data_IF_075624461384
#
_entry.id   IF_075624461384
#
_cell.length_a   1.000
_cell.length_b   1.000
_cell.length_c   1.000
_cell.angle_alpha   90.00
_cell.angle_beta   90.00
_cell.angle_gamma   90.00
#
_symmetry.space_group_name_H-M   'P 1'
#
loop_
_entity.id
_entity.type
_entity.pdbx_description
1 polymer ?
#
# COMPACT_ATOMS: atom_id res chain seq x y z
N UNK A 1 -41.59 -4.21 -8.41
CA UNK A 1 -40.65 -4.93 -9.14
C UNK A 1 -39.34 -4.01 -9.06
N UNK A 2 -37.88 -4.85 -8.22
CA UNK A 2 -36.65 -4.38 -8.16
C UNK A 2 -35.93 -4.20 -9.63
N UNK A 3 -35.74 -3.33 -10.22
CA UNK A 3 -35.80 -3.39 -11.51
C UNK A 3 -33.66 -3.63 -11.44
N UNK A 4 -33.28 -4.66 -11.65
CA UNK A 4 -32.21 -5.39 -12.11
C UNK A 4 -30.87 -3.83 -12.40
N UNK A 5 -30.50 -3.96 -12.08
CA UNK A 5 -29.31 -2.67 -12.64
C UNK A 5 -28.64 -3.02 -13.46
N UNK A 6 -28.98 -2.20 -14.87
CA UNK A 6 -27.61 -2.69 -16.09
C UNK A 6 -26.60 -2.97 -16.01
N UNK A 7 -26.04 -3.81 -16.65
CA UNK A 7 -25.09 -4.01 -16.46
C UNK A 7 -23.48 -2.87 -16.28
N UNK A 8 -24.06 -1.71 -16.88
CA UNK A 8 -23.27 -0.55 -17.32
C UNK A 8 -23.61 0.28 -16.11
N UNK A 9 -24.46 0.46 -15.44
CA UNK A 9 -24.24 0.56 -13.93
C UNK A 9 -23.05 -0.12 -12.96
N UNK A 10 -23.55 -1.44 -12.69
CA UNK A 10 -22.59 -1.74 -11.94
C UNK A 10 -20.90 -1.19 -12.70
N UNK A 11 -20.58 -1.48 -13.99
CA UNK A 11 -19.58 -1.13 -14.26
C UNK A 11 -18.62 0.70 -13.60
N UNK A 12 -19.52 1.27 -13.67
CA UNK A 12 -19.79 2.65 -13.19
C UNK A 12 -19.71 2.32 -11.37
N UNK A 13 -20.08 2.01 -10.92
CA UNK A 13 -20.38 1.50 -9.10
C UNK A 13 -18.84 0.94 -9.21
N UNK A 14 -18.03 0.31 -9.98
CA UNK A 14 -17.00 -0.37 -10.00
C UNK A 14 -15.71 0.75 -9.90
N UNK A 15 -16.10 1.32 -11.22
CA UNK A 15 -15.15 2.62 -11.08
C UNK A 15 -14.90 3.69 -10.46
N UNK A 16 -16.05 3.78 -9.29
CA UNK A 16 -16.46 5.10 -8.61
C UNK A 16 -15.85 4.46 -7.39
N UNK A 17 -15.81 3.28 -6.93
CA UNK A 17 -15.41 2.65 -6.03
C UNK A 17 -13.96 2.91 -6.02
N UNK A 18 -12.72 2.33 -7.30
CA UNK A 18 -12.05 2.05 -7.50
C UNK A 18 -10.85 3.83 -7.45
N UNK A 19 -11.81 4.88 -8.04
CA UNK A 19 -11.66 6.18 -7.80
C UNK A 19 -11.33 6.51 -6.43
N UNK A 20 -12.79 6.21 -5.18
CA UNK A 20 -12.55 6.15 -4.13
C UNK A 20 -11.24 5.40 -3.28
N UNK A 21 -10.84 4.05 -3.52
CA UNK A 21 -9.53 3.51 -2.81
C UNK A 21 -8.38 4.43 -3.65
N UNK A 22 -8.42 5.07 -4.68
CA UNK A 22 -7.36 5.47 -5.31
C UNK A 22 -6.84 6.89 -4.34
N UNK A 23 -8.00 7.58 -4.09
CA UNK A 23 -8.03 8.79 -3.26
C UNK A 23 -7.78 8.87 -1.86
N UNK A 24 -7.88 7.64 -1.08
CA UNK A 24 -7.81 7.38 0.17
C UNK A 24 -6.80 6.47 0.05
N UNK A 25 -6.13 5.78 -0.71
CA UNK A 25 -4.69 5.54 -0.93
C UNK A 25 -3.56 6.41 -0.76
N UNK A 26 -3.81 7.26 -1.75
CA UNK A 26 -3.04 8.80 -2.12
C UNK A 26 -3.18 9.80 -0.94
N UNK A 27 -4.12 9.81 -0.08
CA UNK A 27 -4.32 10.55 1.34
C UNK A 27 -3.52 10.02 2.34
N UNK A 28 -3.68 8.44 2.18
CA UNK A 28 -2.88 7.82 3.31
C UNK A 28 -1.23 7.84 3.25
N UNK A 29 -0.90 7.59 1.85
CA UNK A 29 0.80 7.93 1.91
C UNK A 29 1.11 8.96 2.15
N UNK A 30 0.53 10.34 1.38
CA UNK A 30 0.88 11.47 1.57
C UNK A 30 1.09 12.24 3.15
N UNK A 31 0.18 11.36 3.60
CA UNK A 31 0.59 11.32 5.27
C UNK A 31 1.00 10.73 5.94
N UNK A 32 1.49 9.45 6.01
CA UNK A 32 2.73 8.72 5.86
C UNK A 32 4.00 9.89 5.66
N UNK A 33 4.22 10.17 4.13
CA UNK A 33 5.13 10.67 3.94
C UNK A 33 5.50 12.07 4.62
N UNK A 34 4.25 12.77 4.79
CA UNK A 34 4.61 14.02 6.34
C UNK A 34 4.97 13.87 7.28
N UNK A 35 4.70 12.42 8.23
CA UNK A 35 4.95 12.21 9.28
C UNK A 35 6.31 11.64 9.34
N UNK A 36 6.80 10.80 8.55
CA UNK A 36 8.10 10.88 8.17
C UNK A 36 9.29 11.57 7.95
N UNK A 37 8.85 12.80 6.98
CA UNK A 37 9.45 13.71 6.98
C UNK A 37 9.97 14.79 8.26
N UNK A 38 8.88 14.71 9.10
CA UNK A 38 8.66 15.31 10.81
C UNK A 38 9.20 14.64 11.22
N UNK A 39 9.62 13.26 11.54
CA UNK A 39 10.25 12.41 12.36
C UNK A 39 11.50 12.67 11.59
N UNK A 40 11.98 12.56 10.27
CA UNK A 40 13.55 12.96 10.20
C UNK A 40 14.18 14.44 10.19
N UNK A 41 13.10 15.36 10.50
CA UNK A 41 13.48 16.81 10.92
C UNK A 41 13.65 17.28 12.27
N UNK A 42 12.80 16.02 13.08
CA UNK A 42 12.97 15.94 14.28
C UNK A 42 14.03 15.52 15.34
N UNK A 43 14.83 14.59 13.95
CA UNK A 43 16.19 14.08 14.29
C UNK A 43 15.35 12.10 15.14
N UNK A 44 14.08 12.15 15.18
CA UNK A 44 13.98 10.96 15.93
C UNK A 44 14.18 9.32 14.83
N UNK A 45 14.46 9.69 13.57
CA UNK A 45 14.87 8.52 13.06
C UNK A 45 15.58 9.77 12.13
N UNK A 46 16.70 8.69 11.29
CA UNK A 46 17.41 9.11 10.08
C UNK A 46 16.93 8.54 8.87
N UNK A 47 17.12 9.09 7.52
CA UNK A 47 16.95 8.83 6.40
C UNK A 47 18.29 7.18 6.49
N UNK A 48 18.50 7.46 6.43
CA UNK A 48 20.03 5.69 6.45
C UNK A 48 19.36 4.62 7.30
N UNK A 49 18.43 4.93 8.74
CA UNK A 49 18.06 3.92 9.08
C UNK A 49 16.48 3.76 8.61
N UNK A 50 16.15 4.75 7.96
CA UNK A 50 14.55 4.25 6.99
C UNK A 50 14.91 3.44 5.83
N UNK A 51 16.09 3.65 4.91
CA UNK A 51 16.61 2.96 3.71
C UNK A 51 17.19 1.22 4.68
N UNK A 52 17.87 1.31 5.33
CA UNK A 52 18.05 -0.21 6.12
C UNK A 52 16.89 -0.42 6.56
N UNK A 53 16.33 -0.34 6.98
CA UNK A 53 14.28 -0.90 7.29
C UNK A 53 14.01 -1.29 6.35
N UNK A 54 13.93 -0.32 5.40
CA UNK A 54 12.84 -0.73 3.89
C UNK A 54 13.64 -2.21 3.31
N UNK A 55 15.05 -1.93 3.15
CA UNK A 55 16.05 -3.26 2.74
C UNK A 55 15.37 -4.28 3.17
N UNK A 56 15.57 -4.49 4.75
CA UNK A 56 15.63 -5.73 5.55
C UNK A 56 13.89 -6.30 5.40
N UNK A 57 13.02 -5.17 5.28
CA UNK A 57 11.37 -5.57 5.18
C UNK A 57 11.87 -6.33 3.51
N UNK A 58 11.97 -5.79 2.61
CA UNK A 58 11.93 -6.39 1.38
C UNK A 58 13.27 -7.74 1.25
N UNK A 59 13.79 -7.76 1.74
CA UNK A 59 14.84 -9.06 1.73
C UNK A 59 13.63 -9.91 2.78
N UNK A 60 12.96 -9.64 3.75
CA UNK A 60 12.35 -10.29 4.31
C UNK A 60 10.98 -11.40 3.87
N UNK A 61 10.53 -10.32 2.47
CA UNK A 61 9.35 -10.85 1.76
C UNK A 61 9.84 -12.04 0.82
N UNK A 62 10.93 -11.34 0.18
CA UNK A 62 11.81 -12.10 -0.74
C UNK A 62 11.95 -13.82 -0.25
N UNK A 63 12.41 -13.94 0.82
CA UNK A 63 13.01 -15.02 1.81
C UNK A 63 11.61 -15.71 1.86
N UNK A 64 10.55 -14.98 2.81
CA UNK A 64 8.71 -15.60 2.35
C UNK A 64 8.78 -16.06 1.51
N UNK A 65 8.75 -15.20 0.32
CA UNK A 65 8.14 -15.62 -0.78
C UNK A 65 9.01 -17.22 -1.33
N UNK A 66 10.45 -17.13 -1.25
CA UNK A 66 11.31 -18.17 -1.70
C UNK A 66 10.90 -19.21 -0.79
N UNK A 67 10.62 -19.48 0.39
CA UNK A 67 10.54 -20.41 1.47
C UNK A 67 8.89 -20.90 1.19
N UNK A 68 7.78 -20.01 0.62
CA UNK A 68 6.43 -20.48 0.01
C UNK A 68 6.37 -21.57 -1.16
N UNK A 69 7.71 -20.77 -2.59
CA UNK A 69 7.49 -22.04 -3.71
C UNK A 69 8.60 -22.70 -3.62
N UNK A 70 9.35 -23.02 -2.63
CA UNK A 70 10.35 -24.06 -2.25
C UNK A 70 9.79 -24.90 -1.13
N UNK A 71 9.04 -26.08 -0.76
CA UNK A 71 8.99 -25.86 1.02
C UNK A 71 9.90 -26.73 1.35
N UNK A 72 10.25 -27.44 0.30
CA UNK A 72 11.41 -28.65 0.90
C UNK A 72 11.97 -29.58 -0.57
N UNK A 73 13.47 -29.06 -0.57
CA UNK A 73 14.08 -30.13 -1.05
C UNK A 73 15.09 -30.71 -0.30
#
# INVERSE_FOLDING_TARGET
MKSMPSPAWEHVQLAAKLADLKEDQYRTVLTLSAMLELFIEKGILSREELTAKAEALDNQLESLISASLHPMA
#
